data_IF_951047567245
#
_entry.id   IF_951047567245
#
_cell.length_a   1.000
_cell.length_b   1.000
_cell.length_c   1.000
_cell.angle_alpha   90.00
_cell.angle_beta   90.00
_cell.angle_gamma   90.00
#
_symmetry.space_group_name_H-M   'P 1'
#
loop_
_entity.id
_entity.type
_entity.pdbx_description
1 polymer ?
#
# COMPACT_ATOMS: atom_id res chain seq x y z
N UNK A 1 20.04 -16.07 14.50
CA UNK A 1 18.44 -15.62 14.93
C UNK A 1 19.15 -13.99 15.16
N UNK A 2 18.67 -13.11 14.22
CA UNK A 2 18.62 -12.02 14.68
C UNK A 2 18.36 -11.34 16.36
N UNK A 3 18.99 -11.12 17.38
CA UNK A 3 18.47 -10.63 18.87
C UNK A 3 17.56 -9.60 18.78
N UNK A 4 17.93 -8.78 17.92
CA UNK A 4 16.69 -7.20 17.42
C UNK A 4 16.28 -6.87 16.37
N UNK A 5 14.93 -7.09 16.39
CA UNK A 5 14.51 -6.65 15.02
C UNK A 5 14.70 -4.96 14.60
N UNK A 6 15.35 -5.49 13.38
CA UNK A 6 15.89 -3.69 12.63
C UNK A 6 14.49 -3.64 11.57
N UNK A 7 13.71 -2.80 11.76
CA UNK A 7 12.56 -1.99 11.27
C UNK A 7 13.58 -1.70 9.49
N UNK A 8 14.44 -1.08 9.52
CA UNK A 8 15.18 -0.37 8.36
C UNK A 8 15.31 -1.46 7.50
N UNK A 9 15.70 -2.63 8.02
CA UNK A 9 16.26 -3.62 6.82
C UNK A 9 15.48 -4.26 6.49
N UNK A 10 14.79 -4.81 7.21
CA UNK A 10 13.28 -5.09 6.98
C UNK A 10 12.44 -4.47 5.97
N UNK A 11 12.20 -3.09 5.88
CA UNK A 11 11.02 -2.53 5.21
C UNK A 11 11.90 -2.12 3.96
N UNK A 12 12.93 -2.15 3.63
CA UNK A 12 13.77 -2.01 2.34
C UNK A 12 13.51 -3.46 1.52
N UNK A 13 13.96 -4.38 2.25
CA UNK A 13 13.63 -5.64 1.68
C UNK A 13 12.70 -6.03 1.14
N UNK A 14 11.38 -5.69 1.91
CA UNK A 14 10.13 -6.12 1.40
C UNK A 14 9.82 -5.44 0.43
N UNK A 15 10.24 -3.77 0.23
CA UNK A 15 9.73 -2.94 -1.01
C UNK A 15 10.09 -3.21 -1.96
N UNK A 16 11.44 -3.98 -2.16
CA UNK A 16 12.53 -4.52 -3.44
C UNK A 16 11.30 -5.50 -3.43
N UNK A 17 10.87 -6.58 -2.89
CA UNK A 17 10.08 -7.32 -3.42
C UNK A 17 8.75 -6.62 -4.02
N UNK A 18 8.02 -6.23 -3.43
CA UNK A 18 6.98 -5.70 -4.05
C UNK A 18 6.98 -5.53 -5.09
N UNK A 19 8.00 -4.32 -5.39
CA UNK A 19 8.10 -3.59 -6.37
C UNK A 19 8.40 -4.82 -7.70
N UNK A 20 9.31 -5.43 -7.97
CA UNK A 20 9.58 -6.25 -8.55
C UNK A 20 8.66 -7.31 -8.87
N UNK A 21 7.63 -8.00 -7.65
CA UNK A 21 6.78 -8.68 -8.02
C UNK A 21 5.24 -8.26 -8.89
N UNK A 22 5.93 -6.84 -8.90
CA UNK A 22 4.18 -5.78 -9.89
C UNK A 22 3.08 -5.83 -8.96
N UNK A 23 3.44 -5.81 -7.29
CA UNK A 23 1.89 -6.29 -6.74
C UNK A 23 1.49 -4.77 -6.23
N UNK A 24 2.16 -3.54 -6.90
CA UNK A 24 1.89 -2.08 -6.70
C UNK A 24 0.28 -1.80 -7.97
N UNK A 25 0.68 -2.88 -9.18
CA UNK A 25 -0.23 -2.51 -10.07
C UNK A 25 -1.54 -2.89 -9.87
N UNK A 26 -2.60 -2.11 -10.68
CA UNK A 26 -3.72 -2.79 -10.43
C UNK A 26 -4.18 -4.07 -10.92
N UNK A 27 -4.96 -4.66 -10.11
CA UNK A 27 -5.25 -6.15 -9.92
C UNK A 27 -5.80 -6.56 -11.54
N UNK A 28 -5.05 -7.48 -11.65
CA UNK A 28 -6.28 -7.75 -13.61
C UNK A 28 -6.46 -9.65 -13.25
N UNK A 29 -7.80 -9.34 -12.25
CA UNK A 29 -8.56 -10.38 -11.99
C UNK A 29 -9.99 -9.58 -12.85
N UNK A 30 -10.23 -10.76 -14.47
CA UNK A 30 -11.35 -10.68 -15.22
C UNK A 30 -12.95 -11.17 -14.61
N UNK A 31 -12.81 -11.67 -13.04
CA UNK A 31 -13.81 -12.22 -12.29
C UNK A 31 -14.19 -10.89 -11.48
N UNK A 32 -13.01 -10.59 -10.86
CA UNK A 32 -12.87 -9.56 -9.97
C UNK A 32 -13.94 -8.15 -9.74
N UNK A 33 -14.85 -7.89 -9.14
CA UNK A 33 -15.59 -7.16 -8.42
C UNK A 33 -14.77 -5.44 -8.00
N UNK A 34 -14.61 -4.49 -9.22
CA UNK A 34 -13.60 -3.18 -9.30
C UNK A 34 -13.78 -2.49 -7.60
N UNK A 35 -12.56 -2.18 -6.81
CA UNK A 35 -12.88 -1.43 -5.84
C UNK A 35 -12.06 -0.09 -5.89
N UNK A 36 -12.43 1.10 -5.87
CA UNK A 36 -11.09 2.11 -5.99
C UNK A 36 -11.80 2.98 -4.62
N UNK A 37 -10.75 3.83 -4.06
CA UNK A 37 -10.25 4.64 -3.34
C UNK A 37 -9.80 5.56 -3.74
N UNK A 38 -10.83 7.16 -3.67
CA UNK A 38 -10.54 8.25 -5.01
C UNK A 38 -9.66 8.95 -3.22
N UNK A 39 -8.69 8.88 -3.62
CA UNK A 39 -7.96 10.30 -3.13
C UNK A 39 -8.22 11.72 -3.89
N UNK A 40 -8.24 12.72 -2.77
CA UNK A 40 -8.31 13.76 -3.59
C UNK A 40 -7.46 14.43 -4.10
N UNK A 41 -7.38 15.13 -4.93
CA UNK A 41 -6.14 16.00 -5.79
C UNK A 41 -5.04 16.40 -5.02
N UNK A 42 -3.69 15.88 -4.68
CA UNK A 42 -2.61 16.59 -3.58
C UNK A 42 -2.68 17.59 -3.50
N UNK A 43 -2.94 18.32 -2.40
CA UNK A 43 -2.72 20.33 -2.41
C UNK A 43 -1.10 19.73 -1.54
N UNK A 44 0.02 20.24 -2.82
CA UNK A 44 1.56 20.05 -1.91
C UNK A 44 1.53 21.17 -1.44
N UNK A 45 1.45 21.69 -0.07
CA UNK A 45 1.37 22.31 0.61
C UNK A 45 2.81 22.68 1.47
N UNK A 46 4.09 21.10 1.67
CA UNK A 46 5.19 21.37 2.55
C UNK A 46 5.63 19.73 2.38
N UNK A 47 6.03 19.28 3.77
CA UNK A 47 6.15 18.56 4.50
C UNK A 47 5.24 17.24 4.69
N UNK A 48 5.30 16.02 4.45
CA UNK A 48 4.24 15.46 5.28
C UNK A 48 4.26 15.12 6.87
N UNK A 49 2.83 15.37 7.69
CA UNK A 49 2.30 15.21 8.85
C UNK A 49 1.80 13.95 9.13
N UNK A 50 1.73 13.38 10.50
CA UNK A 50 1.19 12.56 11.27
C UNK A 50 -0.01 12.30 10.42
N UNK A 51 -0.71 13.28 10.26
CA UNK A 51 -1.83 13.17 9.71
C UNK A 51 -2.43 12.40 8.03
N UNK A 52 -1.22 12.53 7.82
CA UNK A 52 -1.27 12.27 6.04
C UNK A 52 -0.67 10.57 6.02
N UNK A 53 -0.01 10.58 6.93
CA UNK A 53 0.53 8.86 7.66
C UNK A 53 -0.23 8.11 7.82
N UNK A 54 -1.44 8.85 8.67
CA UNK A 54 -2.74 7.73 8.91
C UNK A 54 -3.64 8.29 7.97
N UNK A 55 -4.23 8.90 7.30
CA UNK A 55 -4.86 9.11 6.33
C UNK A 55 -4.76 7.82 5.31
N UNK A 56 -3.18 7.87 4.81
CA UNK A 56 -2.71 6.80 3.87
C UNK A 56 -2.37 5.47 4.31
N UNK A 57 -2.23 5.45 5.85
CA UNK A 57 -2.42 3.78 5.82
C UNK A 57 -3.77 3.33 6.38
N UNK A 58 -4.84 4.26 6.58
CA UNK A 58 -6.41 3.24 6.43
C UNK A 58 -6.77 3.00 5.26
N UNK A 59 -6.60 4.25 3.95
CA UNK A 59 -6.63 3.82 2.63
C UNK A 59 -5.54 2.09 2.09
N UNK A 60 -4.15 2.37 2.58
CA UNK A 60 -3.33 1.14 2.30
C UNK A 60 -3.64 -0.50 2.80
N UNK A 61 -4.28 -0.59 4.14
CA UNK A 61 -4.67 -1.43 4.77
C UNK A 61 -5.96 -2.23 3.84
N UNK A 62 -6.76 -1.09 3.86
CA UNK A 62 -8.64 -1.02 2.73
C UNK A 62 -7.93 -1.58 1.87
N UNK A 63 -7.16 -1.02 1.06
CA UNK A 63 -6.63 -1.83 -0.52
C UNK A 63 -6.04 -2.89 -0.49
N UNK A 64 -5.47 -3.37 0.69
CA UNK A 64 -4.43 -5.18 0.87
C UNK A 64 -5.67 -5.46 0.75
N UNK A 65 -6.78 -5.52 1.94
CA UNK A 65 -7.58 -6.29 2.29
C UNK A 65 -8.72 -6.95 0.92
N UNK A 66 -8.97 -6.01 0.03
CA UNK A 66 -9.65 -5.62 -0.70
C UNK A 66 -8.98 -6.43 -1.66
N UNK A 67 -7.75 -6.51 -2.12
CA UNK A 67 -7.36 -7.25 -2.94
C UNK A 67 -6.92 -8.41 -2.55
N UNK A 68 -6.96 -9.53 -1.21
CA UNK A 68 -6.50 -10.88 -0.58
C UNK A 68 -8.15 -11.07 -0.59
N UNK A 69 -9.39 -10.27 -0.89
CA UNK A 69 -10.80 -10.64 -0.91
C UNK A 69 -11.02 -11.33 -2.42
N UNK A 70 -9.82 -10.94 -3.57
CA UNK A 70 -10.52 -10.86 -4.91
C UNK A 70 -10.84 -9.67 -5.39
N UNK A 71 -11.14 -8.58 -5.02
CA UNK A 71 -11.61 -7.04 -5.54
C UNK A 71 -10.36 -7.13 -6.87
N UNK A 72 -10.82 -6.18 -7.39
CA UNK A 72 -10.13 -5.72 -8.45
C UNK A 72 -9.87 -4.30 -8.06
N UNK A 73 -8.47 -4.09 -7.20
CA UNK A 73 -7.93 -2.96 -6.50
C UNK A 73 -7.37 -2.37 -7.71
#
# INVERSE_FOLDING_TARGET
>A
MLSTYDPAAVEADWYDVWEKSGVFAPEHNPDGEPFCIVLPPPNVTGVLHMGHALDHLIHDVIIRRKRMQGFKV
#
